data_IF_885070393614
#
_entry.id   IF_885070393614
#
_cell.length_a   1.000
_cell.length_b   1.000
_cell.length_c   1.000
_cell.angle_alpha   90.00
_cell.angle_beta   90.00
_cell.angle_gamma   90.00
#
_symmetry.space_group_name_H-M   'P 1'
#
loop_
_entity.id
_entity.type
_entity.pdbx_description
1 polymer ?
#
# COMPACT_ATOMS: atom_id res chain seq x y z
N UNK A 1 -3.12 2.69 -1.93
CA UNK A 1 -2.67 2.82 -0.80
C UNK A 1 -3.25 3.60 0.47
N UNK A 2 -4.00 2.82 1.57
CA UNK A 2 -4.21 3.79 2.72
C UNK A 2 -3.79 4.92 3.10
N UNK A 3 -4.23 6.39 3.56
CA UNK A 3 -3.67 7.11 4.41
C UNK A 3 -2.91 6.59 5.82
N UNK A 4 -1.51 6.58 5.18
CA UNK A 4 -0.56 6.22 6.66
C UNK A 4 -0.59 7.42 7.62
N UNK A 5 -1.90 8.47 7.54
CA UNK A 5 -1.95 9.51 8.54
C UNK A 5 -2.72 8.41 9.99
N UNK A 6 -3.13 7.31 9.47
CA UNK A 6 -3.81 6.36 10.29
C UNK A 6 -2.84 5.79 11.48
N UNK A 7 -1.48 6.00 11.50
CA UNK A 7 -0.54 5.18 11.90
C UNK A 7 0.76 6.51 12.29
N UNK A 8 0.55 7.72 12.55
CA UNK A 8 1.14 8.66 12.95
C UNK A 8 1.45 8.65 14.41
N UNK A 9 0.35 7.57 15.51
CA UNK A 9 1.48 7.32 16.87
C UNK A 9 2.05 5.96 17.01
N UNK A 10 1.86 4.62 15.62
CA UNK A 10 2.87 3.59 16.09
C UNK A 10 1.94 3.08 17.55
N UNK A 11 3.14 2.53 18.01
CA UNK A 11 2.90 1.87 19.27
C UNK A 11 2.62 3.00 20.26
N UNK A 12 3.56 4.83 20.60
CA UNK A 12 2.92 5.59 21.18
C UNK A 12 1.35 5.52 21.61
N UNK A 13 0.31 5.35 21.17
CA UNK A 13 -0.67 4.76 21.38
C UNK A 13 -1.16 3.49 22.43
N UNK A 14 -0.21 2.60 22.47
CA UNK A 14 -0.49 1.19 23.00
C UNK A 14 -0.38 1.43 24.73
N UNK A 15 -1.08 0.49 24.68
CA UNK A 15 -2.20 0.17 26.48
C UNK A 15 -1.02 -1.37 27.14
N UNK A 16 -0.12 -1.98 26.08
CA UNK A 16 0.25 -2.50 26.94
C UNK A 16 2.14 -2.63 25.81
N UNK A 17 2.67 -3.35 26.74
CA UNK A 17 4.14 -3.37 26.33
C UNK A 17 3.86 -4.62 25.23
N UNK A 18 4.95 -3.99 23.79
CA UNK A 18 5.08 -4.70 23.13
C UNK A 18 6.65 -6.01 23.26
N UNK A 19 6.67 -6.83 23.89
CA UNK A 19 7.80 -7.67 24.37
C UNK A 19 8.46 -8.38 23.17
N UNK A 20 8.45 -8.38 22.06
CA UNK A 20 9.20 -9.33 21.31
C UNK A 20 9.75 -8.48 19.97
N UNK A 21 11.30 -8.93 19.81
CA UNK A 21 11.95 -8.21 19.20
C UNK A 21 11.66 -7.45 17.70
N UNK A 22 10.72 -8.61 16.86
CA UNK A 22 10.63 -8.42 15.58
C UNK A 22 8.88 -8.39 15.56
N UNK A 23 8.49 -7.77 14.37
CA UNK A 23 6.93 -7.45 14.02
C UNK A 23 7.01 -8.27 12.21
N UNK A 24 5.77 -8.82 12.40
CA UNK A 24 5.32 -8.92 11.25
C UNK A 24 4.71 -7.87 10.51
N UNK A 25 5.06 -7.56 9.53
CA UNK A 25 4.51 -6.19 8.78
C UNK A 25 4.00 -6.42 7.53
N UNK A 26 2.58 -6.74 7.41
CA UNK A 26 2.02 -6.95 5.99
C UNK A 26 2.30 -5.16 5.41
N UNK A 27 2.65 -5.66 4.32
CA UNK A 27 3.02 -4.25 3.55
C UNK A 27 2.01 -3.68 2.58
N UNK A 28 0.87 -4.85 2.32
CA UNK A 28 -0.11 -4.65 1.42
C UNK A 28 0.47 -4.13 -0.11
N UNK A 29 1.54 -4.44 -0.40
CA UNK A 29 2.33 -3.74 -1.36
C UNK A 29 1.85 -3.38 -2.68
N UNK A 30 0.50 -4.40 -2.91
CA UNK A 30 -0.20 -4.39 -3.86
C UNK A 30 -0.76 -3.01 -4.82
N UNK A 31 -0.67 -1.96 -3.70
CA UNK A 31 -1.10 -0.28 -4.00
C UNK A 31 0.32 0.19 -4.21
N UNK A 32 1.36 -0.38 -4.40
CA UNK A 32 3.01 0.22 -5.20
C UNK A 32 2.40 0.98 -6.32
N UNK A 33 2.72 1.91 -6.86
CA UNK A 33 2.70 2.65 -8.23
C UNK A 33 0.87 3.33 -8.06
N UNK A 34 0.13 3.41 -7.52
CA UNK A 34 -1.33 3.74 -7.28
C UNK A 34 -1.19 5.35 -7.63
N UNK A 35 -0.35 5.95 -7.16
CA UNK A 35 -0.30 7.36 -7.60
C UNK A 35 1.00 7.96 -8.19
N UNK A 36 1.18 7.09 -9.36
CA UNK A 36 2.08 7.21 -10.18
C UNK A 36 3.24 6.91 -10.28
N UNK A 37 4.07 6.49 -8.88
CA UNK A 37 5.29 5.98 -8.33
C UNK A 37 5.88 5.53 -9.26
N UNK A 38 5.49 4.52 -10.37
CA UNK A 38 5.86 3.70 -11.24
C UNK A 38 5.35 3.49 -12.53
N UNK A 39 4.74 4.42 -12.65
CA UNK A 39 4.15 5.07 -13.86
C UNK A 39 5.44 4.91 -15.45
N UNK A 40 7.08 5.55 -14.94
CA UNK A 40 7.51 4.98 -16.13
C UNK A 40 8.01 3.90 -16.47
N UNK A 41 7.54 2.68 -15.98
CA UNK A 41 7.55 1.03 -16.10
C UNK A 41 6.18 0.61 -16.47
N UNK A 42 5.15 1.02 -16.78
CA UNK A 42 3.86 0.54 -17.37
C UNK A 42 3.55 0.70 -18.57
N UNK A 43 3.35 -0.32 -19.23
CA UNK A 43 2.67 -0.67 -20.47
C UNK A 43 2.00 -0.43 -21.03
N UNK A 44 1.07 0.00 -22.05
CA UNK A 44 -0.16 -0.09 -22.81
C UNK A 44 -0.38 -1.20 -22.14
N UNK A 45 -0.14 -2.40 -22.06
CA UNK A 45 -0.91 -3.35 -21.75
C UNK A 45 -1.60 -3.33 -20.26
N UNK A 46 -0.93 -3.13 -19.92
CA UNK A 46 -1.30 -2.73 -18.07
C UNK A 46 -1.85 -1.80 -17.76
N UNK A 47 -2.13 -0.66 -18.65
CA UNK A 47 -3.40 0.39 -18.49
C UNK A 47 -4.62 -0.13 -19.08
N UNK A 48 -4.53 -1.00 -19.95
CA UNK A 48 -5.69 -1.82 -20.84
C UNK A 48 -6.22 -2.68 -19.65
N UNK A 49 -5.50 -3.01 -18.76
CA UNK A 49 -5.62 -4.44 -17.70
C UNK A 49 -6.79 -3.66 -16.81
N UNK A 50 -5.85 -2.26 -16.00
CA UNK A 50 -6.36 -1.69 -15.28
C UNK A 50 -7.84 -1.06 -15.73
N UNK A 51 -8.24 -0.65 -16.87
CA UNK A 51 -9.19 0.20 -17.37
C UNK A 51 -10.12 -0.82 -17.24
N UNK A 52 -9.66 -2.16 -17.24
CA UNK A 52 -11.22 -3.63 -17.38
C UNK A 52 -11.21 -4.05 -15.82
N UNK A 53 -10.52 -4.09 -15.07
CA UNK A 53 -10.37 -4.86 -13.66
C UNK A 53 -11.51 -3.96 -12.99
N UNK A 54 -12.13 -5.04 -11.91
CA UNK A 54 -12.93 -4.54 -11.25
C UNK A 54 -13.01 -2.95 -10.01
N UNK A 55 -11.16 -2.94 -9.92
CA UNK A 55 -11.05 -1.83 -9.42
C UNK A 55 -10.10 -1.03 -10.06
N UNK A 56 -10.39 0.06 -11.20
CA UNK A 56 -9.78 0.96 -11.99
C UNK A 56 -8.76 2.15 -11.21
N UNK A 57 -7.16 2.21 -11.42
CA UNK A 57 -7.29 2.79 -10.99
C UNK A 57 -6.07 2.97 -9.35
N UNK A 58 -6.51 1.30 -8.43
CA UNK A 58 -5.33 0.92 -7.95
C UNK A 58 -5.35 -0.46 -7.91
N UNK A 59 -4.25 -0.91 -7.22
CA UNK A 59 -2.98 -2.18 -7.51
C UNK A 59 -2.57 -2.31 -9.10
N UNK A 60 -2.71 -1.52 -9.57
CA UNK A 60 -2.24 -1.41 -11.50
C UNK A 60 -0.39 -1.85 -11.13
#
# INVERSE_FOLDING_TARGET
MEDSKAIVHGLANATEPYHHKQMIIDTEWGGFGDRGEAEYIFTQYDKIIDERSDHPGVNS
#
